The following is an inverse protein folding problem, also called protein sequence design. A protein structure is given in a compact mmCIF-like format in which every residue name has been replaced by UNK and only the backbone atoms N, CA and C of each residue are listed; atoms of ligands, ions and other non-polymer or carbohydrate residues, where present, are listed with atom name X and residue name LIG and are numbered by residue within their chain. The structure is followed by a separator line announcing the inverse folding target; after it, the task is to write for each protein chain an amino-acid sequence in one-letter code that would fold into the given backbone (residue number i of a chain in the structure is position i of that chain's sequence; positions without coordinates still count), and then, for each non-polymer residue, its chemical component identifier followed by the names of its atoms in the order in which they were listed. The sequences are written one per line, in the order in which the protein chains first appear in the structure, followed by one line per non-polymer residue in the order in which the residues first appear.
data_IF_741445318802
#
_entry.id   IF_741445318802
#
_cell.length_a   1.000
_cell.length_b   1.000
_cell.length_c   1.000
_cell.angle_alpha   90.00
_cell.angle_beta   90.00
_cell.angle_gamma   90.00
#
_symmetry.space_group_name_H-M   'P 1'
#
loop_
_entity.id
_entity.type
_entity.pdbx_description
1 polymer ?
#
# COMPACT_ATOMS: atom_id res chain seq x y z
N UNK A 1 -11.64 23.68 56.46
CA UNK A 1 -11.29 23.92 55.35
C UNK A 1 -11.39 23.07 54.54
N UNK A 2 -12.34 22.29 53.21
CA UNK A 2 -12.11 21.33 51.83
C UNK A 2 -10.97 21.06 52.20
N UNK A 3 -10.40 19.71 52.68
CA UNK A 3 -9.15 19.59 51.89
C UNK A 3 -9.22 19.67 50.16
N UNK A 4 -8.16 20.58 49.61
CA UNK A 4 -8.16 20.63 48.17
C UNK A 4 -7.87 19.12 47.83
N UNK A 5 -8.48 18.56 46.55
CA UNK A 5 -8.48 17.12 46.17
C UNK A 5 -7.38 16.94 45.94
N UNK A 6 -6.24 16.06 46.11
CA UNK A 6 -5.52 15.60 45.03
C UNK A 6 -5.37 16.54 43.90
N UNK A 7 -4.10 16.76 43.20
CA UNK A 7 -4.13 17.78 42.13
C UNK A 7 -3.34 16.56 40.78
N UNK A 8 -3.76 16.21 40.38
CA UNK A 8 -2.83 15.00 39.51
C UNK A 8 -2.33 15.78 38.70
N UNK A 9 -0.60 15.81 38.95
CA UNK A 9 -0.38 16.78 38.09
C UNK A 9 0.38 15.40 36.44
N UNK A 10 -0.44 16.01 35.38
CA UNK A 10 0.04 15.32 34.08
C UNK A 10 1.75 15.94 33.17
N UNK A 11 2.84 15.22 33.70
CA UNK A 11 3.93 15.40 33.22
C UNK A 11 4.41 15.51 31.57
N UNK A 12 3.34 14.81 30.91
CA UNK A 12 3.28 14.35 29.76
C UNK A 12 1.89 13.47 28.73
N UNK A 13 1.93 13.49 28.17
CA UNK A 13 0.39 12.61 27.43
C UNK A 13 1.22 11.46 27.03
N UNK A 14 0.49 10.54 26.81
CA UNK A 14 0.75 9.00 26.83
C UNK A 14 0.29 8.35 25.51
N UNK A 15 -0.40 9.43 25.17
CA UNK A 15 -1.32 9.41 23.55
C UNK A 15 -2.67 8.25 23.89
N UNK A 16 -3.26 8.48 22.43
CA UNK A 16 -4.82 7.63 22.45
C UNK A 16 -4.63 6.23 23.52
N UNK A 17 -5.32 5.96 24.02
CA UNK A 17 -5.62 4.89 24.90
C UNK A 17 -6.91 4.05 24.91
N UNK A 18 -7.53 3.16 24.41
CA UNK A 18 -8.76 2.77 24.17
C UNK A 18 -8.82 1.20 24.49
N UNK A 19 -7.66 0.68 24.87
CA UNK A 19 -7.94 -1.20 24.77
C UNK A 19 -7.92 -1.36 26.60
N UNK A 20 -8.00 0.04 27.47
CA UNK A 20 -8.05 -0.32 28.89
C UNK A 20 -9.69 0.66 29.21
N UNK A 21 -10.05 0.21 30.18
CA UNK A 21 -11.22 0.90 30.99
C UNK A 21 -10.43 2.35 31.82
N UNK A 22 -11.28 3.67 31.21
CA UNK A 22 -11.00 4.61 31.73
C UNK A 22 -10.06 4.72 33.25
N UNK A 23 -10.80 4.10 33.89
CA UNK A 23 -10.54 4.15 35.57
C UNK A 23 -9.13 3.59 35.72
N UNK A 24 -8.71 3.15 35.08
CA UNK A 24 -7.29 2.21 35.09
C UNK A 24 -6.20 2.77 34.32
N UNK A 25 -6.29 3.45 33.50
CA UNK A 25 -5.55 4.40 32.26
C UNK A 25 -4.96 5.08 33.58
N UNK A 26 -3.26 4.99 33.24
CA UNK A 26 -2.31 6.01 33.53
C UNK A 26 -2.52 7.66 33.36
N UNK A 27 -2.57 8.27 34.72
CA UNK A 27 -2.82 9.77 34.17
C UNK A 27 -1.72 10.51 32.91
N UNK A 28 -2.51 11.49 31.99
CA UNK A 28 -1.93 11.25 30.60
C UNK A 28 -2.24 10.52 29.74
N UNK A 29 -3.23 9.67 29.92
CA UNK A 29 -3.45 9.05 28.30
C UNK A 29 -4.99 9.88 28.13
N UNK A 30 -5.33 9.50 26.67
CA UNK A 30 -6.23 9.96 26.20
C UNK A 30 -7.22 8.88 25.99
N UNK A 31 -8.41 9.29 26.27
CA UNK A 31 -9.56 8.28 25.65
C UNK A 31 -9.99 8.98 24.80
N UNK A 32 -10.14 9.68 24.26
CA UNK A 32 -9.77 10.32 22.34
C UNK A 32 -9.50 11.49 22.15
N UNK A 33 -8.72 11.19 20.54
CA UNK A 33 -8.21 12.46 20.37
C UNK A 33 -8.82 12.74 18.74
N UNK A 34 -9.19 13.79 18.77
CA UNK A 34 -9.99 14.58 17.46
C UNK A 34 -9.31 15.53 17.11
N UNK A 35 -8.78 15.32 15.49
CA UNK A 35 -8.04 16.79 14.85
C UNK A 35 -7.04 17.07 15.39
N UNK A 36 -6.45 16.24 15.99
CA UNK A 36 -4.94 17.08 16.94
C UNK A 36 -3.51 15.95 16.56
N UNK A 37 -2.60 16.12 16.60
CA UNK A 37 -1.32 15.63 16.09
C UNK A 37 -1.01 15.67 17.47
N UNK A 38 -0.06 14.18 17.89
CA UNK A 38 0.57 13.75 19.23
C UNK A 38 2.33 14.17 18.69
N UNK A 39 3.04 14.98 18.99
CA UNK A 39 4.46 14.40 18.57
C UNK A 39 5.31 13.08 19.43
N UNK A 40 6.52 13.17 18.84
CA UNK A 40 7.45 12.59 19.72
C UNK A 40 7.67 12.88 21.29
N UNK A 41 7.56 14.10 21.64
CA UNK A 41 7.78 14.27 23.05
C UNK A 41 6.83 14.33 23.88
N UNK A 42 5.11 13.71 23.55
CA UNK A 42 3.82 14.22 23.78
C UNK A 42 3.14 15.04 23.65
N UNK A 43 3.46 16.26 22.89
CA UNK A 43 3.05 16.99 23.09
C UNK A 43 1.86 17.28 22.47
N UNK A 44 0.61 17.77 22.45
CA UNK A 44 -0.68 17.90 21.79
C UNK A 44 -0.77 19.35 20.65
N UNK A 45 -0.82 19.32 19.40
CA UNK A 45 -0.98 20.37 18.65
C UNK A 45 -2.34 20.18 18.29
N UNK A 46 -2.70 21.33 17.36
CA UNK A 46 -4.20 21.02 16.56
C UNK A 46 -3.62 20.50 15.00
N UNK A 47 -4.44 19.21 14.11
CA UNK A 47 -4.10 19.24 13.61
C UNK A 47 -4.13 20.67 12.28
N UNK A 48 -3.00 20.51 11.18
CA UNK A 48 -3.06 21.19 10.42
C UNK A 48 -4.18 21.46 9.62
N UNK A 49 -4.92 22.38 9.16
CA UNK A 49 -6.17 22.09 8.29
C UNK A 49 -5.76 22.18 6.83
N UNK A 50 -6.67 21.17 6.13
CA UNK A 50 -6.10 21.18 4.44
C UNK A 50 -7.26 22.32 3.56
N UNK A 51 -6.76 22.95 2.99
CA UNK A 51 -7.48 23.58 1.65
C UNK A 51 -7.42 22.54 0.20
N UNK A 52 -8.97 22.31 0.08
CA UNK A 52 -9.53 21.76 -1.03
C UNK A 52 -8.61 22.47 -2.53
N UNK A 53 -7.55 21.84 -2.99
CA UNK A 53 -7.23 21.89 -4.54
C UNK A 53 -8.30 22.14 -5.61
N UNK A 54 -8.94 23.23 -6.07
CA UNK A 54 -9.68 23.02 -7.15
C UNK A 54 -9.30 22.10 -8.85
N UNK A 55 -9.73 21.64 -9.16
CA UNK A 55 -9.62 20.39 -10.56
C UNK A 55 -9.67 19.40 -10.83
N UNK A 56 -9.76 18.56 -9.69
CA UNK A 56 -9.87 17.18 -9.76
C UNK A 56 -11.30 16.57 -8.79
N UNK A 57 -11.94 16.32 -9.47
CA UNK A 57 -12.89 15.56 -8.88
C UNK A 57 -13.49 13.97 -9.16
N UNK A 58 -13.92 13.06 -8.41
CA UNK A 58 -13.81 11.83 -8.53
C UNK A 58 -12.98 10.99 -8.05
N UNK A 59 -11.79 11.60 -7.55
CA UNK A 59 -10.64 10.69 -7.64
C UNK A 59 -10.77 9.85 -6.66
N UNK A 60 -10.50 8.27 -7.06
CA UNK A 60 -10.55 6.83 -6.43
C UNK A 60 -9.29 6.19 -6.24
N UNK A 61 -8.22 7.17 -6.71
CA UNK A 61 -6.77 6.49 -6.52
C UNK A 61 -5.63 7.48 -6.84
N UNK A 62 -4.71 7.55 -5.67
CA UNK A 62 -3.56 8.25 -5.93
C UNK A 62 -2.32 7.52 -5.72
N UNK A 63 -1.31 8.24 -6.05
CA UNK A 63 0.54 7.45 -6.26
C UNK A 63 1.37 7.93 -6.18
N UNK A 64 2.18 8.77 -5.36
CA UNK A 64 3.11 9.38 -5.33
C UNK A 64 4.41 8.74 -5.78
N UNK A 65 5.87 8.41 -6.85
CA UNK A 65 6.89 8.03 -6.70
C UNK A 65 7.52 7.46 -5.52
N UNK A 66 8.58 7.56 -5.28
CA UNK A 66 9.19 7.18 -3.85
C UNK A 66 10.45 8.00 -4.54
N UNK A 67 10.38 8.73 -5.27
CA UNK A 67 11.34 9.32 -5.61
C UNK A 67 10.66 11.43 -5.57
N UNK A 68 9.58 11.02 -4.69
CA UNK A 68 8.30 11.79 -4.61
C UNK A 68 8.73 12.80 -5.50
N UNK A 69 9.02 12.85 -7.28
CA UNK A 69 9.34 13.75 -8.14
C UNK A 69 7.84 13.68 -9.55
N UNK A 70 7.00 12.28 -8.93
CA UNK A 70 5.67 12.54 -9.88
C UNK A 70 4.58 12.11 -8.80
N UNK A 71 2.78 12.50 -9.16
CA UNK A 71 1.90 12.12 -8.16
C UNK A 71 1.32 11.69 -9.45
N UNK A 72 0.27 10.63 -9.86
CA UNK A 72 -0.47 9.50 -10.44
C UNK A 72 -1.60 9.69 -9.50
N UNK A 73 -3.10 10.52 -10.32
CA UNK A 73 -4.06 10.47 -9.92
C UNK A 73 -5.17 9.71 -11.11
N UNK A 74 -6.52 8.50 -10.12
CA UNK A 74 -7.32 8.28 -10.94
C UNK A 74 -8.38 9.08 -10.64
N UNK A 75 -9.33 9.98 -11.75
CA UNK A 75 -10.22 10.98 -11.12
C UNK A 75 -11.24 10.76 -12.85
N UNK A 76 -12.24 10.64 -11.99
CA UNK A 76 -13.55 10.38 -13.14
C UNK A 76 -13.01 9.52 -13.99
N UNK A 77 -12.14 8.18 -13.57
CA UNK A 77 -12.45 7.09 -14.36
C UNK A 77 -10.95 7.04 -15.30
N UNK A 78 -10.11 7.67 -15.35
CA UNK A 78 -9.49 8.61 -16.24
C UNK A 78 -7.41 8.73 -15.25
N UNK A 79 -6.35 7.70 -15.71
CA UNK A 79 -5.04 7.90 -14.86
C UNK A 79 -4.91 9.44 -15.34
N UNK A 80 -4.04 10.31 -14.75
CA UNK A 80 -3.63 11.35 -14.97
C UNK A 80 -2.52 11.56 -14.05
N UNK A 81 -1.36 12.38 -14.60
CA UNK A 81 -0.23 12.81 -13.95
C UNK A 81 -0.23 14.09 -14.03
N UNK A 82 0.32 14.38 -12.28
CA UNK A 82 -0.14 15.73 -11.71
C UNK A 82 1.19 16.59 -11.49
N UNK A 83 1.24 17.19 -12.92
CA UNK A 83 2.43 18.17 -13.95
C UNK A 83 2.35 18.93 -13.07
N UNK A 84 1.55 20.03 -12.44
CA UNK A 84 1.64 21.61 -11.45
C UNK A 84 0.88 21.70 -10.71
N UNK A 85 0.59 21.60 -9.20
CA UNK A 85 0.00 22.12 -7.80
C UNK A 85 -0.68 23.07 -7.99
N UNK A 86 -0.33 24.40 -8.58
CA UNK A 86 -0.53 25.95 -8.71
C UNK A 86 -0.08 26.77 -9.70
N UNK A 87 -1.22 26.56 -10.62
CA UNK A 87 -2.33 25.77 -10.84
C UNK A 87 -2.33 24.75 -10.48
N UNK A 88 -3.19 23.84 -10.66
CA UNK A 88 -3.28 22.29 -10.37
C UNK A 88 -3.29 22.20 -12.05
N UNK A 89 -2.40 21.36 -12.55
CA UNK A 89 -2.80 21.01 -14.14
C UNK A 89 -2.34 19.52 -14.14
N UNK A 90 -3.03 18.90 -14.76
CA UNK A 90 -3.11 17.30 -14.99
C UNK A 90 -2.47 17.09 -16.79
N UNK A 91 -1.93 16.15 -16.93
CA UNK A 91 -1.82 15.11 -18.16
C UNK A 91 -2.45 13.95 -18.33
N UNK A 92 -3.43 13.95 -19.14
CA UNK A 92 -4.11 12.50 -19.29
C UNK A 92 -2.95 11.71 -19.90
N UNK A 93 -3.04 10.37 -19.16
CA UNK A 93 -2.56 9.46 -19.29
C UNK A 93 -3.35 7.88 -20.38
N UNK A 94 -4.36 7.80 -19.66
CA UNK A 94 -5.11 6.44 -19.82
C UNK A 94 -6.79 6.88 -19.48
N UNK A 95 -7.84 6.18 -20.34
CA UNK A 95 -9.42 6.03 -19.82
C UNK A 95 -9.19 4.50 -18.81
N UNK A 96 -11.13 4.67 -19.13
CA UNK A 96 -11.28 3.28 -18.68
C UNK A 96 -11.05 2.67 -17.27
N UNK A 97 -10.40 3.40 -16.50
CA UNK A 97 -10.08 3.20 -14.72
C UNK A 97 -11.74 2.41 -14.07
N UNK A 98 -12.12 1.26 -13.89
CA UNK A 98 -13.08 1.17 -12.79
C UNK A 98 -13.42 1.96 -11.31
N UNK A 99 -14.43 1.64 -11.17
CA UNK A 99 -14.51 2.29 -9.69
C UNK A 99 -13.47 1.57 -8.32
N UNK A 100 -12.93 0.36 -8.54
CA UNK A 100 -12.02 -0.55 -7.65
C UNK A 100 -10.81 0.12 -7.20
N UNK A 101 -10.41 -0.99 -6.93
CA UNK A 101 -8.87 -0.54 -6.05
C UNK A 101 -7.82 -0.23 -7.30
N UNK A 102 -6.97 0.74 -7.31
CA UNK A 102 -6.05 0.56 -8.25
C UNK A 102 -4.22 0.09 -7.36
N UNK A 103 -4.02 -0.87 -7.34
CA UNK A 103 -2.67 -1.10 -6.47
C UNK A 103 -2.01 -0.64 -7.35
N UNK A 104 -0.55 -0.40 -6.63
CA UNK A 104 0.89 0.56 -7.28
C UNK A 104 1.90 -0.47 -6.73
N UNK A 105 2.91 -0.09 -8.10
CA UNK A 105 4.65 -0.82 -7.85
C UNK A 105 5.50 0.23 -8.85
N UNK A 106 6.19 0.47 -8.46
CA UNK A 106 7.66 1.32 -9.34
C UNK A 106 9.09 -0.03 -9.22
N UNK A 107 9.93 0.16 -10.68
CA UNK A 107 10.71 -0.66 -10.34
C UNK A 107 11.32 -0.95 -11.82
N UNK A 108 12.53 -0.90 -12.10
CA UNK A 108 13.27 -0.68 -13.80
C UNK A 108 12.98 0.89 -14.37
N UNK A 109 12.65 1.84 -13.58
CA UNK A 109 11.96 3.00 -14.18
C UNK A 109 10.85 3.00 -14.41
N UNK A 110 10.38 1.72 -14.51
CA UNK A 110 8.58 2.19 -14.63
C UNK A 110 7.47 2.32 -13.47
N UNK A 111 6.83 2.58 -13.40
CA UNK A 111 5.31 2.35 -12.69
C UNK A 111 4.78 1.65 -13.52
N UNK A 112 4.09 0.39 -12.42
CA UNK A 112 2.89 -0.34 -12.74
C UNK A 112 2.01 -0.15 -12.02
N UNK A 113 0.62 -0.35 -12.60
CA UNK A 113 -0.74 -0.76 -11.78
C UNK A 113 -1.24 -1.81 -12.30
N UNK A 114 -2.28 -2.31 -11.50
CA UNK A 114 -3.36 -3.40 -11.16
C UNK A 114 -4.57 -3.32 -10.57
N UNK A 115 -5.25 -3.74 -11.13
CA UNK A 115 -7.07 -3.80 -10.01
C UNK A 115 -7.84 -2.78 -11.31
N UNK A 116 -8.40 -2.16 -10.95
CA UNK A 116 -9.75 -1.25 -11.74
C UNK A 116 -9.06 -0.64 -12.60
N UNK A 117 -7.46 -0.42 -12.73
CA UNK A 117 -6.92 -0.67 -14.10
C UNK A 117 -5.82 -1.20 -14.25
N UNK A 118 -5.00 -1.32 -15.15
CA UNK A 118 -3.97 -2.08 -15.33
C UNK A 118 -3.08 -1.68 -16.51
N UNK A 119 -1.53 -1.94 -16.01
CA UNK A 119 -0.71 -1.79 -17.58
C UNK A 119 0.60 -0.91 -16.81
N UNK A 120 1.37 -0.62 -17.77
CA UNK A 120 2.73 -0.18 -16.98
C UNK A 120 2.81 1.72 -17.91
N UNK A 121 3.44 2.74 -17.51
CA UNK A 121 3.67 4.05 -17.72
C UNK A 121 5.45 4.21 -17.32
N UNK A 122 5.82 4.50 -18.83
CA UNK A 122 7.64 3.79 -19.01
C UNK A 122 7.99 5.32 -18.36
N UNK A 123 9.11 4.91 -18.33
CA UNK A 123 10.32 5.71 -17.65
C UNK A 123 10.55 7.01 -18.67
N UNK A 124 10.63 6.71 -19.94
CA UNK A 124 11.32 7.68 -20.61
C UNK A 124 10.27 8.15 -21.38
N UNK A 125 8.66 8.06 -22.07
CA UNK A 125 7.74 8.59 -22.38
C UNK A 125 6.90 8.90 -21.46
N UNK A 126 6.58 8.42 -19.93
CA UNK A 126 5.29 9.13 -19.46
C UNK A 126 4.24 9.45 -19.88
N UNK A 127 3.82 9.25 -21.34
CA UNK A 127 2.71 9.94 -21.89
C UNK A 127 1.76 8.88 -22.16
N UNK A 128 1.47 7.57 -21.83
CA UNK A 128 0.80 6.88 -21.97
C UNK A 128 0.67 5.70 -21.27
N UNK A 129 -0.48 4.67 -21.06
CA UNK A 129 -0.35 3.73 -20.30
C UNK A 129 -0.43 2.42 -21.06
N UNK A 130 0.49 1.44 -21.16
CA UNK A 130 0.64 0.16 -21.79
C UNK A 130 -0.20 -0.91 -21.35
N UNK A 131 -0.62 -1.79 -21.83
CA UNK A 131 -1.01 -2.92 -21.54
C UNK A 131 -0.14 -3.90 -20.57
N UNK A 132 0.05 -4.53 -20.18
CA UNK A 132 0.66 -5.85 -19.74
C UNK A 132 0.72 -7.00 -20.96
N UNK A 133 1.63 -7.48 -21.35
CA UNK A 133 1.64 -8.71 -22.55
C UNK A 133 1.50 -7.89 -23.80
N UNK A 134 1.70 -6.75 -24.15
CA UNK A 134 2.11 -5.77 -24.88
C UNK A 134 3.44 -5.87 -25.80
N UNK A 135 3.81 -6.85 -26.42
CA UNK A 135 5.16 -6.96 -27.30
C UNK A 135 5.33 -6.12 -27.84
N UNK A 136 4.43 -4.72 -28.89
CA UNK A 136 4.78 -4.07 -29.74
C UNK A 136 5.60 -2.99 -29.41
N UNK A 137 5.76 -2.83 -28.27
CA UNK A 137 6.72 -1.68 -27.62
C UNK A 137 8.19 -1.94 -27.39
N UNK A 138 9.41 -1.02 -27.36
CA UNK A 138 10.51 -0.66 -27.35
C UNK A 138 10.78 -1.56 -25.67
N UNK A 139 10.43 -2.64 -25.21
CA UNK A 139 11.73 -4.01 -25.00
C UNK A 139 12.72 -4.18 -25.89
N UNK A 140 13.07 -3.98 -27.18
CA UNK A 140 14.03 -4.00 -28.23
C UNK A 140 15.78 -3.28 -27.44
N UNK A 141 16.12 -2.64 -26.97
CA UNK A 141 17.26 -2.37 -26.53
C UNK A 141 17.91 -3.66 -25.57
N UNK A 142 17.27 -4.47 -24.61
CA UNK A 142 17.59 -5.67 -23.64
C UNK A 142 17.91 -6.84 -24.64
N UNK A 143 16.49 -7.07 -25.44
CA UNK A 143 16.18 -7.77 -26.52
C UNK A 143 17.52 -8.44 -27.03
N UNK A 144 18.16 -7.58 -27.54
CA UNK A 144 19.69 -7.73 -28.83
C UNK A 144 20.84 -8.63 -27.67
N UNK A 145 20.48 -8.51 -26.44
CA UNK A 145 21.62 -8.27 -25.90
C UNK A 145 21.44 -10.03 -24.66
N UNK A 146 20.48 -10.20 -24.67
CA UNK A 146 20.18 -10.90 -23.71
C UNK A 146 19.27 -12.31 -24.30
N UNK A 147 18.50 -12.40 -25.22
CA UNK A 147 17.86 -13.08 -25.58
C UNK A 147 18.12 -14.52 -26.89
N UNK A 148 18.24 -15.70 -26.62
CA UNK A 148 17.87 -16.33 -27.51
C UNK A 148 16.53 -16.70 -28.08
N UNK A 149 16.43 -16.67 -29.53
CA UNK A 149 14.74 -16.63 -30.67
C UNK A 149 14.14 -17.93 -29.75
N UNK A 150 14.61 -18.56 -29.07
CA UNK A 150 13.71 -19.60 -28.20
C UNK A 150 12.93 -19.18 -27.16
N UNK A 151 12.99 -18.03 -26.49
CA UNK A 151 12.16 -17.75 -25.39
C UNK A 151 10.82 -17.24 -25.41
N UNK A 152 10.82 -17.19 -26.97
CA UNK A 152 9.30 -16.16 -27.25
C UNK A 152 8.00 -17.40 -27.52
N UNK A 153 8.17 -18.33 -27.37
CA UNK A 153 7.44 -19.53 -27.81
C UNK A 153 6.62 -20.05 -26.48
N UNK A 154 5.62 -19.34 -26.54
CA UNK A 154 4.72 -19.61 -25.20
C UNK A 154 4.34 -18.42 -24.03
N UNK A 155 4.28 -17.39 -24.35
CA UNK A 155 3.91 -16.36 -23.80
C UNK A 155 2.87 -15.59 -23.95
N UNK A 156 1.75 -15.38 -22.68
CA UNK A 156 0.44 -15.15 -23.35
C UNK A 156 0.58 -13.80 -22.04
N UNK A 157 -0.53 -12.81 -22.57
CA UNK A 157 -1.00 -11.78 -21.56
C UNK A 157 -1.02 -12.69 -20.35
N UNK A 158 -0.88 -11.53 -18.94
CA UNK A 158 -0.77 -12.29 -17.81
C UNK A 158 -2.94 -12.03 -17.61
N UNK A 159 -3.32 -13.21 -16.79
CA UNK A 159 -5.30 -13.21 -16.30
C UNK A 159 -5.47 -11.41 -16.22
N UNK A 160 -6.72 -11.09 -16.94
CA UNK A 160 -7.76 -10.22 -16.79
C UNK A 160 -8.12 -9.30 -15.51
N UNK A 161 -8.16 -10.19 -14.96
CA UNK A 161 -8.39 -9.95 -13.33
C UNK A 161 -7.58 -9.66 -12.54
N UNK A 162 -6.64 -9.27 -12.64
CA UNK A 162 -5.08 -8.86 -11.28
C UNK A 162 -5.22 -7.84 -10.57
N UNK A 163 -5.20 -8.25 -9.59
CA UNK A 163 -5.19 -7.63 -7.90
C UNK A 163 -3.77 -6.84 -7.86
N UNK A 164 -3.03 -7.04 -6.64
CA UNK A 164 -2.09 -6.34 -6.54
C UNK A 164 -1.17 -6.97 -6.99
N UNK A 165 -0.03 -5.84 -7.22
CA UNK A 165 1.33 -5.47 -8.20
C UNK A 165 2.20 -5.34 -7.40
N UNK A 166 3.58 -5.94 -8.06
CA UNK A 166 5.04 -5.50 -7.42
C UNK A 166 5.73 -5.98 -8.24
N UNK A 167 7.31 -4.84 -8.80
CA UNK A 167 8.17 -5.40 -9.56
C UNK A 167 9.50 -6.20 -8.49
N UNK A 168 9.81 -7.00 -8.68
CA UNK A 168 10.61 -8.16 -7.53
C UNK A 168 11.37 -9.31 -8.21
N UNK A 169 12.81 -8.72 -8.54
CA UNK A 169 13.50 -10.22 -8.55
C UNK A 169 13.60 -9.26 -10.75
N UNK A 170 13.49 -8.09 -11.05
CA UNK A 170 13.65 -7.67 -12.54
C UNK A 170 11.97 -8.13 -13.41
N UNK A 171 11.18 -8.77 -12.46
CA UNK A 171 9.96 -9.25 -12.78
C UNK A 171 9.10 -8.51 -12.32
N UNK A 172 7.41 -8.36 -12.93
CA UNK A 172 6.30 -7.82 -12.68
C UNK A 172 5.79 -8.67 -12.32
N UNK A 173 5.51 -8.71 -10.79
CA UNK A 173 4.35 -9.81 -10.14
C UNK A 173 2.85 -9.24 -9.88
N UNK A 174 2.21 -10.43 -10.47
CA UNK A 174 0.51 -9.80 -10.63
C UNK A 174 -0.06 -10.71 -9.59
N UNK A 175 -1.06 -10.84 -8.54
CA UNK A 175 -1.91 -11.45 -8.09
C UNK A 175 -3.05 -11.40 -8.77
N UNK A 176 -3.60 -13.08 -8.90
CA UNK A 176 -5.23 -13.06 -9.26
C UNK A 176 -5.70 -14.47 -8.30
N UNK A 177 -6.67 -13.81 -8.12
CA UNK A 177 -7.76 -14.53 -7.15
C UNK A 177 -8.81 -15.48 -7.67
N UNK A 178 -8.60 -16.89 -7.28
CA UNK A 178 -9.85 -17.75 -7.74
C UNK A 178 -10.52 -17.80 -6.44
N UNK A 179 -11.58 -16.87 -6.47
CA UNK A 179 -13.04 -17.71 -5.29
C UNK A 179 -13.45 -18.30 -5.52
N UNK A 180 -13.34 -19.69 -6.41
CA UNK A 180 -14.01 -21.20 -5.94
C UNK A 180 -13.24 -21.94 -5.48
N UNK A 181 -11.70 -21.51 -5.57
CA UNK A 181 -10.67 -22.83 -4.53
C UNK A 181 -10.19 -21.06 -3.21
N UNK A 182 -10.77 -20.62 -3.25
CA UNK A 182 -10.38 -19.67 -2.23
C UNK A 182 -8.86 -19.46 -2.03
N UNK A 183 -8.36 -19.33 -3.15
CA UNK A 183 -6.74 -19.17 -3.44
C UNK A 183 -6.55 -17.88 -4.53
N UNK A 184 -5.27 -17.79 -4.22
CA UNK A 184 -4.27 -16.83 -5.05
C UNK A 184 -3.33 -17.14 -5.71
N UNK A 185 -3.48 -16.56 -7.19
CA UNK A 185 -2.34 -17.00 -8.17
C UNK A 185 -1.61 -15.74 -8.12
N UNK A 186 -0.28 -16.03 -7.69
CA UNK A 186 0.98 -14.88 -8.19
C UNK A 186 1.34 -15.43 -9.61
N UNK A 187 1.55 -14.79 -10.49
CA UNK A 187 2.09 -14.53 -11.73
C UNK A 187 3.43 -13.56 -11.87
N UNK A 188 4.50 -13.73 -12.24
CA UNK A 188 5.26 -13.07 -12.58
C UNK A 188 5.77 -12.76 -14.27
N UNK A 189 6.34 -11.82 -14.50
CA UNK A 189 6.79 -11.81 -15.96
C UNK A 189 8.69 -12.25 -16.01
N UNK A 190 9.02 -12.43 -17.55
CA UNK A 190 9.99 -12.76 -17.59
C UNK A 190 10.99 -11.76 -16.97
N UNK A 191 12.23 -11.95 -16.46
CA UNK A 191 13.07 -10.98 -15.69
C UNK A 191 13.65 -9.84 -16.55
N UNK A 192 13.07 -8.34 -16.70
CA UNK A 192 13.53 -7.60 -17.23
C UNK A 192 12.31 -7.43 -18.82
N UNK A 193 11.48 -7.98 -18.71
CA UNK A 193 10.62 -8.31 -19.95
C UNK A 193 9.15 -8.49 -19.21
N UNK A 194 8.13 -7.34 -19.23
CA UNK A 194 7.50 -6.81 -18.16
C UNK A 194 5.98 -7.55 -19.33
N UNK A 195 6.36 -7.51 -20.70
CA UNK A 195 5.41 -7.61 -21.68
C UNK A 195 5.53 -9.73 -21.85
N UNK A 196 6.54 -10.30 -20.97
CA UNK A 196 6.70 -11.27 -21.25
C UNK A 196 5.83 -12.81 -20.54
N UNK A 197 5.24 -13.43 -20.35
CA UNK A 197 4.83 -14.38 -19.39
C UNK A 197 4.35 -15.45 -19.48
N UNK A 198 4.73 -16.66 -19.11
CA UNK A 198 4.63 -18.02 -19.11
C UNK A 198 3.99 -18.36 -18.22
N UNK A 199 2.60 -18.65 -18.41
CA UNK A 199 1.06 -18.73 -17.12
C UNK A 199 1.29 -20.08 -17.01
N UNK A 200 1.91 -21.19 -17.14
CA UNK A 200 1.88 -22.76 -17.45
C UNK A 200 3.33 -23.16 -16.29
N UNK A 201 4.63 -21.94 -16.62
CA UNK A 201 5.24 -22.41 -15.44
C UNK A 201 5.80 -20.90 -14.26
N UNK A 202 5.28 -20.01 -14.80
CA UNK A 202 5.85 -18.98 -13.86
C UNK A 202 4.77 -18.26 -12.70
N UNK A 203 4.20 -18.82 -12.05
CA UNK A 203 3.42 -19.07 -11.17
C UNK A 203 3.25 -19.24 -9.44
N UNK A 204 3.07 -19.06 -9.23
CA UNK A 204 3.06 -19.70 -7.08
C UNK A 204 1.42 -19.74 -6.55
N UNK A 205 0.55 -20.59 -6.17
CA UNK A 205 -0.16 -20.50 -5.21
C UNK A 205 0.00 -20.12 -3.88
N UNK A 206 -0.55 -19.14 -3.35
CA UNK A 206 -0.70 -18.51 -2.13
C UNK A 206 -2.36 -18.96 -1.15
N UNK A 207 -2.44 -19.25 -0.10
CA UNK A 207 -3.98 -19.23 0.30
C UNK A 207 -4.83 -17.83 0.54
N UNK A 208 -6.44 -18.16 0.01
CA UNK A 208 -6.62 -16.89 0.31
C UNK A 208 -6.39 -15.75 -1.10
N UNK A 209 -7.10 -14.43 -0.67
CA UNK A 209 -6.91 -13.82 -1.09
C UNK A 209 -5.63 -12.38 -1.19
N UNK A 210 -4.92 -12.22 -1.92
CA UNK A 210 -3.99 -11.06 -1.90
C UNK A 210 -4.59 -9.82 -1.56
N UNK A 211 -4.42 -9.44 -0.90
CA UNK A 211 -4.52 -7.82 -0.41
C UNK A 211 -3.46 -7.27 -0.32
N UNK A 212 -2.39 -7.61 -0.11
CA UNK A 212 -1.26 -6.75 -0.39
C UNK A 212 -0.11 -7.44 -0.74
N UNK A 213 0.77 -6.91 -1.76
CA UNK A 213 2.31 -7.52 -2.03
C UNK A 213 3.30 -6.39 -1.98
N UNK A 214 4.30 -6.46 -1.26
CA UNK A 214 5.06 -5.49 -1.44
C UNK A 214 7.08 -6.47 -0.53
N UNK A 215 7.68 -5.27 -1.72
CA UNK A 215 9.01 -5.92 -1.88
C UNK A 215 9.44 -5.18 -0.16
N UNK A 216 10.45 -6.18 0.28
CA UNK A 216 11.05 -6.38 1.28
C UNK A 216 12.47 -6.89 1.60
N UNK A 217 13.80 -5.78 1.12
CA UNK A 217 15.32 -6.50 1.45
C UNK A 217 14.71 -7.38 0.00
N UNK A 218 15.43 -8.57 -0.10
CA UNK A 218 15.74 -9.52 -1.07
C UNK A 218 14.62 -10.53 -0.95
N UNK A 219 13.27 -10.41 -0.74
CA UNK A 219 12.27 -11.24 -0.22
C UNK A 219 10.86 -10.17 -0.61
N UNK A 220 9.54 -10.90 -1.01
CA UNK A 220 8.53 -10.63 -1.38
C UNK A 220 7.59 -10.86 -0.39
N UNK A 221 6.90 -9.99 0.42
CA UNK A 221 6.06 -9.88 1.60
C UNK A 221 4.44 -9.87 0.79
N UNK A 222 3.96 -11.09 1.41
CA UNK A 222 2.46 -11.01 0.75
C UNK A 222 1.99 -11.31 2.05
N UNK A 223 0.70 -10.83 1.94
CA UNK A 223 -0.43 -10.36 2.68
C UNK A 223 -1.82 -10.58 2.20
N UNK A 224 -2.49 -11.75 2.62
CA UNK A 224 -3.58 -12.07 2.35
C UNK A 224 -4.59 -11.78 3.13
N UNK A 225 -6.32 -12.24 3.25
CA UNK A 225 -7.66 -12.13 4.18
C UNK A 225 -6.79 -13.04 5.29
N UNK A 226 -6.20 -14.18 5.22
CA UNK A 226 -6.10 -15.64 5.99
C UNK A 226 -4.97 -15.56 6.62
N UNK A 227 -3.81 -14.71 6.48
CA UNK A 227 -2.53 -14.58 6.92
C UNK A 227 -1.46 -13.76 6.45
N UNK A 228 -0.27 -14.24 6.64
CA UNK A 228 1.10 -13.14 6.43
C UNK A 228 1.67 -13.90 5.69
N UNK A 229 2.64 -14.17 4.48
CA UNK A 229 3.52 -14.92 3.83
C UNK A 229 4.87 -14.05 3.91
N UNK A 230 6.15 -14.43 3.56
CA UNK A 230 7.34 -13.59 2.95
C UNK A 230 7.95 -14.79 1.98
N UNK A 231 8.07 -14.34 1.06
CA UNK A 231 8.66 -15.41 0.03
C UNK A 231 9.95 -14.84 0.05
N UNK A 232 11.45 -15.62 -0.36
CA UNK A 232 12.53 -15.05 -0.29
C UNK A 232 13.51 -16.69 -0.27
N UNK A 233 14.52 -16.97 -1.52
CA UNK A 233 15.14 -17.77 -1.81
C UNK A 233 14.16 -18.75 -2.18
N UNK A 234 13.29 -18.64 -3.09
CA UNK A 234 12.45 -19.91 -3.38
C UNK A 234 11.31 -20.47 -2.52
N UNK A 235 11.30 -19.66 -1.53
CA UNK A 235 10.86 -20.76 0.02
C UNK A 235 9.69 -19.70 0.28
N UNK A 236 8.26 -20.12 0.46
CA UNK A 236 7.36 -19.23 1.34
C UNK A 236 6.82 -19.86 2.50
N UNK A 237 7.15 -18.40 3.61
CA UNK A 237 7.41 -18.82 4.87
C UNK A 237 6.13 -18.46 5.71
N UNK A 238 5.42 -18.46 6.39
CA UNK A 238 3.94 -17.65 6.75
C UNK A 238 4.62 -17.21 8.22
N UNK A 239 4.54 -15.93 8.34
CA UNK A 239 4.77 -14.79 9.15
C UNK A 239 3.81 -14.45 10.03
N UNK A 240 2.66 -14.44 9.79
CA UNK A 240 1.35 -14.40 10.83
C UNK A 240 0.38 -15.20 10.66
N UNK A 241 -0.50 -15.67 11.21
CA UNK A 241 -1.90 -16.22 11.05
C UNK A 241 -2.76 -15.88 10.42
N UNK A 242 -2.97 -14.47 10.96
CA UNK A 242 -4.42 -13.48 10.51
C UNK A 242 -3.39 -12.53 9.01
N UNK A 243 -4.66 -12.52 8.92
CA UNK A 243 -4.42 -11.56 7.12
C UNK A 243 -4.22 -10.34 7.58
N UNK A 244 -4.11 -9.31 6.46
CA UNK A 244 -4.13 -7.89 6.11
C UNK A 244 -5.46 -7.07 5.94
N UNK A 245 -5.44 -5.37 5.87
CA UNK A 245 -6.81 -4.90 5.53
C UNK A 245 -6.10 -4.61 3.65
N UNK A 246 -6.51 -5.00 2.78
CA UNK A 246 -6.83 -4.37 1.92
C UNK A 246 -5.89 -2.57 1.36
N UNK A 247 -4.72 -2.74 1.20
CA UNK A 247 -4.31 -1.49 0.50
C UNK A 247 -3.42 -0.91 -0.03
N UNK A 248 -2.68 0.09 0.34
CA UNK A 248 -1.57 0.11 0.14
C UNK A 248 -0.34 0.71 0.92
N UNK A 249 0.98 0.15 1.08
CA UNK A 249 1.97 -0.10 2.34
C UNK A 249 2.57 1.14 1.95
N UNK A 250 3.36 1.74 2.98
CA UNK A 250 4.27 2.85 2.94
C UNK A 250 5.47 2.40 3.41
N UNK A 251 6.73 2.68 3.14
CA UNK A 251 8.45 2.72 2.84
C UNK A 251 9.09 3.40 3.86
N UNK A 252 9.74 3.86 5.13
CA UNK A 252 10.57 4.35 5.54
C UNK A 252 11.33 4.09 6.14
N UNK A 253 12.57 4.76 5.92
CA UNK A 253 14.30 3.65 6.11
C UNK A 253 14.63 2.17 5.93
N UNK A 254 13.90 1.70 5.01
CA UNK A 254 14.06 0.24 5.35
C UNK A 254 13.21 -0.56 5.82
N UNK A 255 12.42 0.26 6.36
CA UNK A 255 10.96 -0.60 7.11
C UNK A 255 10.09 -0.44 6.08
N UNK A 256 9.01 -1.21 6.23
CA UNK A 256 7.55 -1.71 5.54
C UNK A 256 6.46 -1.43 6.68
N UNK A 257 5.54 -0.14 6.46
CA UNK A 257 4.51 -0.26 6.88
C UNK A 257 3.43 -0.49 6.39
N UNK A 258 2.27 -0.90 7.18
CA UNK A 258 1.09 -1.74 6.86
C UNK A 258 0.06 -1.32 7.56
N UNK A 259 -1.24 -1.75 7.00
CA UNK A 259 -2.49 -1.25 7.98
C UNK A 259 -3.01 -3.02 7.96
N UNK A 260 -3.27 -3.50 9.62
CA UNK A 260 -3.56 -4.97 9.35
C UNK A 260 -4.84 -4.76 10.48
N UNK A 261 -5.82 -6.12 10.73
CA UNK A 261 -7.30 -6.02 11.65
C UNK A 261 -6.69 -5.43 12.86
N UNK A 262 -5.49 -5.60 13.73
CA UNK A 262 -5.03 -5.30 14.75
C UNK A 262 -4.37 -3.63 14.76
N UNK A 263 -4.25 -3.33 13.52
CA UNK A 263 -3.98 -1.38 13.56
C UNK A 263 -2.70 -1.65 12.69
N UNK A 264 -1.40 -0.66 13.07
CA UNK A 264 -0.33 -0.25 12.25
C UNK A 264 0.70 -1.33 12.36
N UNK A 265 1.22 -1.99 11.29
CA UNK A 265 2.17 -3.24 11.80
C UNK A 265 3.38 -2.51 10.68
N UNK A 266 4.78 -2.63 11.32
CA UNK A 266 5.71 -2.69 10.60
C UNK A 266 6.57 -3.85 10.39
N UNK A 267 7.04 -4.55 8.94
CA UNK A 267 7.16 -5.62 8.94
C UNK A 267 9.09 -5.81 9.33
N UNK A 268 9.13 -6.59 9.11
CA UNK A 268 10.18 -7.29 10.68
C UNK A 268 11.77 -6.23 11.49
N UNK A 269 11.60 -6.39 12.80
CA UNK A 269 11.01 -7.65 13.41
C UNK A 269 9.06 -7.48 13.09
N UNK A 270 8.68 -8.22 12.86
CA UNK A 270 7.38 -8.30 12.50
C UNK A 270 6.23 -7.30 14.08
N UNK A 271 5.88 -6.11 14.08
CA UNK A 271 5.80 -5.57 15.37
C UNK A 271 4.18 -4.52 15.06
N UNK A 272 3.22 -4.87 16.01
CA UNK A 272 2.20 -4.33 16.02
C UNK A 272 2.25 -2.95 17.00
N UNK A 273 2.82 -1.68 16.22
CA UNK A 273 2.85 -0.85 16.61
C UNK A 273 1.48 -0.33 17.71
N UNK A 274 0.34 -0.34 16.86
CA UNK A 274 -0.53 0.34 18.12
C UNK A 274 -1.66 -0.59 18.86
N UNK A 275 -1.58 -2.37 18.62
CA UNK A 275 -2.04 -3.18 19.23
C UNK A 275 -1.92 -3.25 20.85
N UNK A 276 -1.42 -2.71 21.84
CA UNK A 276 -1.30 -2.70 22.57
C UNK A 276 -1.98 -1.43 23.26
N UNK A 277 -2.12 -0.03 22.51
CA UNK A 277 -2.34 1.41 23.32
C UNK A 277 -3.96 1.31 22.90
N UNK A 278 -3.73 1.08 21.29
CA UNK A 278 -5.17 1.71 20.96
C UNK A 278 -5.61 0.56 19.53
N UNK A 279 -6.99 0.08 19.81
CA UNK A 279 -7.80 -0.57 19.07
C UNK A 279 -8.70 0.54 17.90
N UNK A 280 -8.37 0.11 16.51
CA UNK A 280 -9.34 1.25 15.62
C UNK A 280 -9.99 0.28 14.96
N UNK A 281 -11.13 1.11 14.61
CA UNK A 281 -11.56 0.61 13.36
C UNK A 281 -10.78 0.03 11.78
N UNK A 282 -10.46 -1.50 11.39
CA UNK A 282 -9.49 -1.32 10.59
C UNK A 282 -9.85 -0.74 9.29
N UNK A 283 -11.14 -0.69 9.03
CA UNK A 283 -11.80 -0.18 7.92
C UNK A 283 -11.96 -1.33 6.72
N UNK A 284 -12.70 -1.11 5.96
CA UNK A 284 -12.92 -2.65 4.46
C UNK A 284 -11.48 -2.14 3.53
N UNK A 285 -10.87 -0.63 3.88
CA UNK A 285 -9.67 -0.45 3.16
C UNK A 285 -8.90 0.46 3.86
N UNK A 286 -7.33 0.22 3.94
CA UNK A 286 -6.80 1.11 4.48
C UNK A 286 -5.44 1.58 3.94
N UNK A 287 -5.25 3.02 3.19
CA UNK A 287 -3.83 3.73 2.91
C UNK A 287 -3.02 4.07 4.10
N UNK A 288 -1.58 3.44 3.79
CA UNK A 288 -0.55 4.20 4.97
C UNK A 288 0.55 5.01 4.11
N UNK A 289 0.60 5.82 4.63
CA UNK A 289 1.87 7.01 4.54
C UNK A 289 2.76 7.34 5.62
N UNK A 290 3.78 7.33 5.29
CA UNK A 290 5.10 7.94 6.33
C UNK A 290 5.51 8.96 5.96
N UNK A 291 5.25 10.12 6.65
CA UNK A 291 5.84 11.47 6.34
C UNK A 291 6.73 11.95 7.34
N UNK A 292 7.49 13.01 6.68
CA UNK A 292 8.27 13.41 7.38
C UNK A 292 7.84 15.01 7.50
N UNK A 293 7.03 15.86 8.64
CA UNK A 293 7.00 17.31 8.83
C UNK A 293 7.26 17.70 10.20
N UNK A 294 8.00 18.84 10.17
CA UNK A 294 8.29 19.91 11.34
C UNK A 294 9.24 18.94 12.02
N UNK A 295 10.42 18.18 11.66
CA UNK A 295 11.18 17.43 12.02
C UNK A 295 10.91 16.04 12.53
N UNK A 296 9.66 15.71 12.40
CA UNK A 296 9.36 14.51 13.41
C UNK A 296 8.76 13.35 11.76
N UNK A 297 8.74 12.21 12.62
CA UNK A 297 8.17 11.05 11.50
C UNK A 297 6.71 10.79 11.89
N UNK A 298 5.88 11.08 11.22
CA UNK A 298 4.39 10.53 11.26
C UNK A 298 4.04 9.53 10.15
N UNK A 299 3.14 8.19 10.92
CA UNK A 299 2.52 7.39 9.65
C UNK A 299 1.36 7.78 9.59
N UNK A 300 0.57 8.32 8.62
CA UNK A 300 -0.64 8.76 8.32
C UNK A 300 -1.47 7.15 7.90
N UNK A 301 -2.66 6.60 8.77
CA UNK A 301 -3.24 5.74 7.71
C UNK A 301 -4.81 6.25 7.62
N UNK A 302 -5.11 5.97 6.36
CA UNK A 302 -6.02 6.65 6.15
C UNK A 302 -7.11 5.03 5.70
N UNK A 303 -8.48 5.05 6.19
CA UNK A 303 -8.92 3.89 6.63
C UNK A 303 -10.49 4.63 6.04
N UNK A 304 -10.94 3.12 5.13
CA UNK A 304 -12.99 3.63 4.95
C UNK A 304 -14.14 4.21 6.46
N UNK A 305 -13.37 3.73 7.04
CA UNK A 305 -14.07 3.75 8.46
C UNK A 305 -15.32 2.61 8.22
N UNK A 306 -15.69 1.82 7.56
CA UNK A 306 -16.36 0.93 7.83
C UNK A 306 -16.12 -0.30 8.46
N UNK A 307 -16.21 -0.25 9.64
CA UNK A 307 -15.73 -1.69 10.86
C UNK A 307 -16.16 -1.18 12.00
N UNK A 308 -15.90 -2.05 12.94
CA UNK A 308 -15.66 -1.49 14.46
C UNK A 308 -14.17 -2.07 14.90
N UNK A 309 -13.90 -1.43 15.96
CA UNK A 309 -13.02 -1.74 16.66
C UNK A 309 -13.11 -2.75 17.34
N UNK A 310 -12.35 -4.01 17.64
CA UNK A 310 -12.27 -4.92 18.00
C UNK A 310 -11.63 -4.10 19.39
N UNK A 311 -12.65 -3.76 20.59
CA UNK A 311 -12.28 -3.61 21.74
C UNK A 311 -13.09 -3.73 22.41
N UNK A 312 -12.65 -4.84 23.54
CA UNK A 312 -13.64 -5.66 24.68
C UNK A 312 -14.16 -4.35 25.37
N UNK A 313 -14.11 -3.15 25.69
CA UNK A 313 -14.12 -2.30 26.42
C UNK A 313 -14.72 -0.60 26.38
N UNK A 314 -14.99 -1.13 25.10
CA UNK A 314 -15.96 0.02 24.13
C UNK A 314 -17.14 -0.58 24.46
#
# INVERSE_FOLDING_TARGET
MPQNEPTVEIRQFLGLRNTERPARMPAGSLVQARNIDIDDAGAIERRAGYQPVPGLSGVTAAYATKDDRRLFVVAGGALQEVVSLDPLATRHLAGGFGAGEVWWSEGGGYVFCSGAGRGVVSGSRFSTLEEFGDTSIEERALDAILLDESTDVGTSPPPPDTECVAFFQGSVWLSYYDSVENQSFLFWSKPFFWSRWDLGKDYMPVPGRVLLLAIFNEGLFIGTDQGMWFYTEGLLQRVADHGVVPGQPSYDQGKLYFWTPRGLCRFLPLEYLTEKAVSLPPGTRASVGVVRERGYRRAIVLTTGESEADNPYE
#
